data_IF_042866855959
#
_entry.id   IF_042866855959
#
_cell.length_a   1.000
_cell.length_b   1.000
_cell.length_c   1.000
_cell.angle_alpha   90.00
_cell.angle_beta   90.00
_cell.angle_gamma   90.00
#
_symmetry.space_group_name_H-M   'P 1'
#
loop_
_entity.id
_entity.type
_entity.pdbx_description
1 polymer ?
#
# COMPACT_ATOMS: atom_id res chain seq x y z
N UNK A 1 -20.36 9.15 -29.85
CA UNK A 1 -21.04 8.89 -30.82
C UNK A 1 -21.69 7.23 -30.75
N UNK A 2 -22.83 6.95 -30.39
CA UNK A 2 -23.56 5.38 -30.12
C UNK A 2 -24.31 5.05 -30.48
N UNK A 3 -24.49 4.45 -31.40
CA UNK A 3 -25.96 4.53 -32.11
C UNK A 3 -26.98 3.89 -31.57
N UNK A 4 -28.08 4.12 -31.71
CA UNK A 4 -29.81 4.07 -31.26
C UNK A 4 -30.28 2.28 -31.98
N UNK A 5 -30.61 1.57 -31.01
CA UNK A 5 -31.50 1.15 -31.77
C UNK A 5 -33.03 0.38 -30.60
N UNK A 6 -34.25 1.34 -31.70
CA UNK A 6 -35.19 1.39 -30.56
C UNK A 6 -35.74 0.52 -31.27
N UNK A 7 -36.89 -0.87 -30.32
CA UNK A 7 -37.49 -1.30 -31.14
C UNK A 7 -38.77 -0.80 -30.12
N UNK A 8 -40.40 -0.47 -30.35
CA UNK A 8 -41.14 -0.11 -29.42
C UNK A 8 -42.27 -1.31 -30.11
N UNK A 9 -42.80 -2.53 -29.12
CA UNK A 9 -44.17 -2.72 -28.85
C UNK A 9 -44.45 -2.73 -27.77
N UNK A 10 -45.44 -2.00 -27.46
CA UNK A 10 -46.83 -2.21 -26.45
C UNK A 10 -48.10 -3.07 -27.14
N UNK A 11 -48.68 -3.86 -25.87
CA UNK A 11 -49.67 -3.33 -25.17
C UNK A 11 -49.96 -4.57 -23.90
N UNK A 12 -49.99 -4.41 -23.19
CA UNK A 12 -50.82 -5.64 -22.26
C UNK A 12 -51.09 -4.42 -20.41
N UNK A 13 -52.29 -3.60 -20.33
CA UNK A 13 -52.65 -3.31 -19.24
C UNK A 13 -52.97 -4.11 -18.18
N UNK A 14 -52.29 -4.75 -17.17
CA UNK A 14 -52.75 -5.52 -15.78
C UNK A 14 -52.93 -4.56 -14.81
N UNK A 15 -53.97 -4.55 -14.28
CA UNK A 15 -54.12 -3.11 -12.94
C UNK A 15 -53.51 -4.02 -11.84
N UNK A 16 -52.50 -3.06 -11.56
CA UNK A 16 -51.93 -3.23 -10.54
C UNK A 16 -52.38 -2.10 -9.20
N UNK A 17 -52.63 -3.04 -8.48
CA UNK A 17 -53.30 -2.15 -7.17
C UNK A 17 -52.05 -1.40 -6.68
N UNK A 18 -52.50 0.16 -6.33
CA UNK A 18 -52.24 0.73 -5.58
C UNK A 18 -52.04 0.52 -3.89
N UNK A 19 -51.02 0.22 -3.69
CA UNK A 19 -50.72 0.43 -2.13
C UNK A 19 -49.69 0.77 -1.66
N UNK A 20 -50.50 2.47 -1.90
CA UNK A 20 -49.32 3.28 -1.22
C UNK A 20 -49.68 3.50 0.32
N UNK A 21 -48.33 2.82 0.85
CA UNK A 21 -48.17 2.98 2.55
C UNK A 21 -46.51 3.28 2.82
N UNK A 22 -46.07 4.63 2.96
CA UNK A 22 -44.73 4.70 4.22
C UNK A 22 -43.54 4.61 3.34
N UNK A 23 -43.16 5.75 2.38
CA UNK A 23 -41.38 6.24 2.55
C UNK A 23 -40.94 6.03 4.24
N UNK A 24 -40.40 4.93 4.85
CA UNK A 24 -39.52 5.39 6.13
C UNK A 24 -37.83 5.53 5.36
N UNK A 25 -38.29 7.14 5.38
CA UNK A 25 -36.71 8.14 5.50
C UNK A 25 -36.33 8.05 6.85
N UNK A 26 -35.59 7.27 7.10
CA UNK A 26 -34.84 7.50 8.37
C UNK A 26 -34.01 8.44 7.94
N UNK A 27 -34.74 9.81 9.11
CA UNK A 27 -33.96 11.34 9.28
C UNK A 27 -33.32 10.34 10.28
N UNK A 28 -31.74 10.55 10.31
CA UNK A 28 -31.04 10.08 10.91
C UNK A 28 -30.77 11.74 11.51
N UNK A 29 -31.59 11.74 13.17
CA UNK A 29 -31.43 12.89 13.73
C UNK A 29 -30.53 12.94 14.58
N UNK A 30 -29.27 11.77 14.77
CA UNK A 30 -28.34 11.64 16.06
C UNK A 30 -27.15 11.88 15.56
N UNK A 31 -26.74 12.91 15.01
CA UNK A 31 -24.84 12.39 14.73
C UNK A 31 -24.39 12.27 16.00
N UNK A 32 -24.68 10.61 16.27
CA UNK A 32 -23.68 10.15 17.57
C UNK A 32 -22.34 10.54 17.61
N UNK A 33 -21.83 11.35 18.67
CA UNK A 33 -20.32 11.58 18.94
C UNK A 33 -19.89 10.37 18.56
N UNK A 34 -19.01 10.53 17.50
CA UNK A 34 -18.57 9.61 16.83
C UNK A 34 -16.96 9.77 16.02
N UNK A 35 -16.03 8.95 16.83
CA UNK A 35 -14.66 10.14 16.44
C UNK A 35 -14.46 9.27 15.26
N UNK A 36 -12.64 9.61 14.98
CA UNK A 36 -11.96 9.50 13.60
C UNK A 36 -11.24 8.38 13.29
N UNK A 37 -11.74 7.01 12.74
CA UNK A 37 -10.95 5.47 12.31
C UNK A 37 -9.71 5.51 11.32
N UNK A 38 -8.68 5.85 11.60
CA UNK A 38 -7.57 5.46 10.39
C UNK A 38 -7.28 3.87 10.23
N UNK A 39 -7.69 3.33 9.25
CA UNK A 39 -6.80 1.91 8.71
C UNK A 39 -5.49 2.47 7.81
N UNK A 40 -4.54 1.43 8.09
CA UNK A 40 -3.39 1.34 7.39
C UNK A 40 -3.70 -0.16 6.73
N UNK A 41 -3.39 0.58 5.51
CA UNK A 41 -3.26 -0.64 4.37
C UNK A 41 -2.41 -1.20 3.99
N UNK A 42 -2.60 -2.61 3.99
CA UNK A 42 -1.07 -3.42 3.40
C UNK A 42 -0.99 -4.37 2.50
N UNK A 43 -0.37 -5.18 2.68
CA UNK A 43 -0.66 -6.10 1.31
C UNK A 43 -0.72 -7.68 2.22
N UNK A 44 0.07 -7.29 3.16
CA UNK A 44 0.50 -8.48 4.49
C UNK A 44 1.41 -9.38 3.97
N UNK A 45 1.96 -9.76 4.65
CA UNK A 45 3.40 -11.17 4.19
C UNK A 45 3.34 -12.89 4.57
N UNK A 46 3.17 -13.47 3.89
CA UNK A 46 2.63 -15.01 4.37
C UNK A 46 4.07 -15.49 4.88
N UNK A 47 3.44 -16.10 5.92
CA UNK A 47 3.94 -16.74 6.78
C UNK A 47 4.97 -18.22 6.51
N UNK A 48 3.73 -18.98 5.44
CA UNK A 48 4.21 -20.19 4.69
C UNK A 48 4.09 -20.42 3.65
N UNK A 49 4.54 -21.27 2.69
CA UNK A 49 4.29 -21.81 1.35
C UNK A 49 2.74 -21.99 1.45
N UNK A 50 2.89 -22.34 2.22
CA UNK A 50 0.63 -22.54 1.49
C UNK A 50 0.05 -21.21 1.38
N UNK A 51 0.26 -20.15 2.56
CA UNK A 51 0.06 -18.80 2.27
C UNK A 51 0.70 -18.29 0.91
N UNK A 52 1.53 -18.30 0.81
CA UNK A 52 2.16 -17.85 -0.02
C UNK A 52 1.98 -18.34 -1.80
N UNK A 53 1.20 -19.46 -1.58
CA UNK A 53 0.55 -19.83 -3.23
C UNK A 53 -0.69 -18.51 -3.73
N UNK A 54 -1.66 -18.40 -2.44
CA UNK A 54 -2.70 -17.72 -2.46
C UNK A 54 -2.08 -16.20 -2.80
N UNK A 55 -0.93 -15.80 -1.88
CA UNK A 55 -0.39 -14.18 -2.23
C UNK A 55 -0.10 -13.85 -3.46
N UNK A 56 0.85 -14.85 -4.07
CA UNK A 56 1.72 -14.63 -4.90
C UNK A 56 0.79 -15.15 -6.35
N UNK A 57 -0.43 -15.62 -6.43
CA UNK A 57 -1.19 -15.24 -7.53
C UNK A 57 -1.99 -13.76 -7.88
N UNK A 58 -2.46 -13.45 -6.73
CA UNK A 58 -3.18 -12.11 -6.63
C UNK A 58 -2.00 -11.22 -6.63
N UNK A 59 -0.89 -11.37 -6.46
CA UNK A 59 -0.12 -9.98 -6.29
C UNK A 59 0.39 -9.79 -7.86
N UNK A 60 0.86 -11.43 -7.88
CA UNK A 60 1.00 -11.27 -9.76
C UNK A 60 -0.33 -10.91 -10.46
N UNK A 61 -1.50 -11.38 -10.36
CA UNK A 61 -2.21 -10.98 -11.12
C UNK A 61 -2.61 -9.34 -11.30
N UNK A 62 -2.21 -8.42 -10.21
CA UNK A 62 -2.60 -7.35 -9.84
C UNK A 62 -1.16 -6.47 -10.24
N UNK A 63 0.01 -6.73 -10.41
CA UNK A 63 1.24 -6.47 -10.95
C UNK A 63 1.77 -6.58 -12.64
N UNK A 64 0.92 -7.95 -12.92
CA UNK A 64 0.96 -8.51 -14.74
C UNK A 64 -0.30 -7.70 -15.47
N UNK A 65 -1.50 -7.06 -14.42
CA UNK A 65 -2.59 -6.25 -14.92
C UNK A 65 -3.19 -7.88 -15.73
N UNK A 66 -3.16 -9.13 -14.58
CA UNK A 66 -3.95 -10.58 -15.57
C UNK A 66 -5.52 -9.79 -15.46
N UNK A 67 -6.72 -10.42 -16.39
CA UNK A 67 -7.85 -10.24 -16.19
C UNK A 67 -7.86 -11.13 -15.34
N UNK A 68 -8.86 -10.99 -14.16
CA UNK A 68 -9.39 -11.56 -12.91
C UNK A 68 -10.27 -13.42 -13.65
N UNK A 69 -10.91 -13.49 -15.04
CA UNK A 69 -11.00 -14.79 -15.88
C UNK A 69 -9.83 -15.61 -15.80
N UNK A 70 -8.66 -15.25 -15.61
CA UNK A 70 -7.75 -15.79 -16.40
C UNK A 70 -6.65 -16.28 -15.00
N UNK A 71 -7.07 -15.47 -13.91
CA UNK A 71 -5.97 -15.52 -12.66
C UNK A 71 -5.57 -16.64 -12.25
N UNK A 72 -6.59 -17.74 -12.34
CA UNK A 72 -6.77 -19.23 -11.96
C UNK A 72 -5.62 -19.87 -12.27
N UNK A 73 -5.08 -19.44 -13.59
CA UNK A 73 -4.07 -20.24 -14.65
C UNK A 73 -2.69 -19.38 -14.24
N UNK A 74 -2.37 -18.55 -13.47
CA UNK A 74 -1.00 -18.39 -13.00
C UNK A 74 -0.41 -19.17 -12.41
N UNK A 75 0.77 -19.75 -13.21
CA UNK A 75 1.70 -20.85 -12.48
C UNK A 75 2.12 -20.19 -11.95
N UNK A 76 1.77 -20.70 -9.91
CA UNK A 76 2.13 -20.03 -9.09
C UNK A 76 3.16 -20.98 -8.66
N UNK A 77 2.93 -22.17 -8.79
CA UNK A 77 4.52 -22.83 -8.71
C UNK A 77 6.18 -22.48 -9.23
N UNK A 78 5.87 -21.93 -10.36
CA UNK A 78 6.83 -21.19 -11.50
C UNK A 78 7.65 -19.51 -10.17
N UNK A 79 6.39 -19.33 -9.38
CA UNK A 79 6.65 -18.47 -8.10
C UNK A 79 7.47 -18.96 -7.31
N UNK A 80 7.10 -19.99 -6.43
CA UNK A 80 7.84 -20.70 -5.72
C UNK A 80 8.87 -21.12 -6.08
N UNK A 81 9.43 -20.52 -6.42
CA UNK A 81 11.21 -20.77 -6.41
C UNK A 81 11.93 -20.29 -5.05
N UNK A 82 13.33 -20.99 -4.96
CA UNK A 82 14.41 -20.94 -3.61
C UNK A 82 13.94 -19.30 -3.03
N UNK A 83 14.06 -18.72 -4.51
CA UNK A 83 14.05 -17.16 -3.23
C UNK A 83 13.02 -16.77 -2.43
N UNK A 84 12.08 -17.16 -2.77
CA UNK A 84 10.71 -17.13 -1.83
C UNK A 84 10.69 -18.31 -0.66
N UNK A 85 11.13 -19.15 -1.11
CA UNK A 85 11.38 -20.29 0.38
C UNK A 85 12.54 -19.68 1.14
N UNK A 86 13.53 -19.21 0.44
CA UNK A 86 14.46 -18.38 1.41
C UNK A 86 13.92 -17.37 2.01
N UNK A 87 13.23 -16.47 1.38
CA UNK A 87 12.02 -15.18 2.11
C UNK A 87 11.45 -15.92 3.55
N UNK A 88 11.06 -16.79 3.01
CA UNK A 88 10.00 -17.46 4.21
C UNK A 88 10.60 -17.89 5.31
N UNK A 89 12.07 -18.73 5.13
CA UNK A 89 12.77 -19.57 6.19
C UNK A 89 12.98 -18.34 6.76
N UNK A 90 13.80 -17.44 6.64
CA UNK A 90 14.22 -16.26 7.23
C UNK A 90 13.59 -15.38 7.85
N UNK A 91 12.00 -15.46 7.41
CA UNK A 91 10.81 -14.52 8.30
C UNK A 91 10.17 -15.51 9.66
N UNK A 92 10.85 -16.99 9.90
CA UNK A 92 10.55 -17.65 10.03
C UNK A 92 11.23 -16.83 11.91
N UNK A 93 12.56 -16.12 11.57
CA UNK A 93 13.35 -16.18 12.88
C UNK A 93 13.25 -14.96 13.06
N UNK A 94 12.23 -13.72 12.08
CA UNK A 94 11.89 -12.41 12.52
C UNK A 94 10.82 -12.63 12.99
N UNK A 95 10.49 -11.09 13.58
CA UNK A 95 9.03 -10.64 13.84
C UNK A 95 8.01 -10.38 13.04
N UNK A 96 6.77 -10.55 13.24
CA UNK A 96 5.98 -10.92 12.33
C UNK A 96 5.90 -9.04 11.62
N UNK A 97 5.46 -8.64 10.63
CA UNK A 97 4.81 -8.03 9.79
C UNK A 97 3.33 -6.92 10.83
N UNK A 98 2.58 -8.10 11.43
CA UNK A 98 1.68 -7.91 11.50
C UNK A 98 2.07 -7.14 13.40
N UNK A 99 2.96 -7.71 13.93
CA UNK A 99 3.33 -7.38 15.04
C UNK A 99 3.88 -6.12 15.14
N UNK A 100 5.03 -5.84 14.03
CA UNK A 100 5.39 -4.65 13.57
C UNK A 100 4.68 -3.37 13.58
N UNK A 101 3.59 -3.56 12.55
CA UNK A 101 2.72 -2.41 12.38
C UNK A 101 1.94 -1.85 13.25
N UNK A 102 1.23 -3.37 14.19
CA UNK A 102 0.45 -2.66 15.15
C UNK A 102 1.18 -1.90 16.32
N UNK A 103 2.32 -2.87 16.72
CA UNK A 103 3.28 -1.39 17.30
C UNK A 103 3.31 0.22 16.96
N UNK A 104 3.17 0.35 15.42
CA UNK A 104 3.73 1.28 15.29
C UNK A 104 2.36 1.97 15.05
N UNK A 105 1.00 1.36 14.67
CA UNK A 105 -0.24 1.63 14.95
C UNK A 105 -0.57 2.25 16.09
N UNK A 106 0.06 1.39 16.99
CA UNK A 106 -0.89 2.01 18.68
C UNK A 106 0.22 3.11 18.97
N UNK A 107 1.72 3.75 18.56
CA UNK A 107 2.16 4.89 18.51
C UNK A 107 1.62 5.97 17.90
N UNK A 108 1.45 5.55 16.65
CA UNK A 108 1.04 6.92 15.72
C UNK A 108 -0.71 7.28 16.33
N UNK A 109 -1.39 6.00 16.75
CA UNK A 109 -2.95 6.41 17.77
C UNK A 109 -2.52 7.32 18.57
N UNK A 110 -1.58 6.87 19.81
CA UNK A 110 -1.07 7.59 20.93
C UNK A 110 -0.73 9.35 20.54
N UNK A 111 -0.43 9.28 19.60
CA UNK A 111 0.63 10.39 19.01
C UNK A 111 -0.82 11.72 18.57
N UNK A 112 -1.44 10.98 17.54
CA UNK A 112 -2.56 11.44 17.16
C UNK A 112 -3.45 12.30 18.17
N UNK A 113 -3.81 11.49 19.18
CA UNK A 113 -4.77 11.67 20.03
C UNK A 113 -4.13 12.64 21.27
N UNK A 114 -2.67 12.60 21.36
CA UNK A 114 -2.51 14.12 21.52
C UNK A 114 -2.02 15.30 21.01
N UNK A 115 -1.56 14.97 20.10
CA UNK A 115 -1.11 16.60 18.85
C UNK A 115 -2.80 16.95 18.34
N UNK A 116 -3.93 16.20 18.33
CA UNK A 116 -4.97 16.16 17.38
C UNK A 116 -6.10 16.10 18.30
N UNK A 117 -6.50 16.43 19.76
CA UNK A 117 -7.41 16.53 20.58
C UNK A 117 -8.59 17.01 20.14
N UNK A 118 -8.72 18.01 18.91
CA UNK A 118 -9.91 18.41 18.70
C UNK A 118 -11.05 17.56 17.92
N UNK A 119 -9.76 16.59 17.70
CA UNK A 119 -10.86 15.43 16.57
C UNK A 119 -11.15 14.28 17.33
N UNK A 120 -11.67 14.40 18.83
CA UNK A 120 -12.06 13.74 19.56
C UNK A 120 -11.12 12.65 19.74
N UNK A 121 -12.13 10.97 19.94
CA UNK A 121 -10.76 9.82 20.29
C UNK A 121 -10.55 9.87 18.39
N UNK A 122 -9.61 9.39 18.30
CA UNK A 122 -9.07 9.21 17.32
C UNK A 122 -8.48 7.40 17.48
N UNK A 123 -8.92 6.57 16.83
CA UNK A 123 -8.58 4.98 16.86
C UNK A 123 -7.79 5.13 15.15
N UNK A 124 -7.03 3.94 15.60
CA UNK A 124 -6.21 3.10 14.44
C UNK A 124 -6.45 1.76 14.16
N UNK A 125 -6.13 1.30 13.10
CA UNK A 125 -6.22 -0.26 12.89
C UNK A 125 -5.19 -0.55 11.67
N UNK A 126 -4.71 -1.64 11.19
CA UNK A 126 -4.31 -1.88 10.54
C UNK A 126 -5.08 -3.04 9.14
N UNK A 127 -5.01 -2.84 8.27
CA UNK A 127 -6.01 -4.02 7.36
C UNK A 127 -5.22 -4.70 6.27
N UNK A 128 -5.21 -6.07 6.11
CA UNK A 128 -4.50 -6.42 5.28
C UNK A 128 -5.28 -6.73 4.16
N UNK A 129 -4.50 -7.20 2.79
CA UNK A 129 -5.12 -7.35 1.09
C UNK A 129 -4.83 -9.23 1.45
N UNK A 130 -4.25 -9.65 1.86
CA UNK A 130 -4.18 -10.81 1.22
C UNK A 130 -3.92 -11.65 2.29
N UNK A 131 -3.65 -11.22 3.63
CA UNK A 131 -3.71 -11.59 5.02
C UNK A 131 -4.62 -10.98 6.37
N UNK A 132 -4.62 -11.89 7.09
CA UNK A 132 -5.33 -11.27 8.34
C UNK A 132 -4.69 -10.18 9.16
N UNK A 133 -5.76 -9.32 9.96
CA UNK A 133 -7.47 -8.89 9.56
C UNK A 133 -7.38 -8.48 8.02
N UNK A 134 -8.29 -9.58 7.36
CA UNK A 134 -8.52 -9.20 5.79
C UNK A 134 -9.21 -7.79 5.89
N UNK A 135 -8.83 -6.86 5.04
CA UNK A 135 -9.43 -5.43 4.46
C UNK A 135 -11.07 -5.84 4.46
N UNK A 136 -11.66 -6.63 3.79
CA UNK A 136 -13.03 -6.80 3.85
C UNK A 136 -13.62 -6.84 5.15
N UNK A 137 -13.33 -7.68 6.10
CA UNK A 137 -14.14 -7.79 7.45
C UNK A 137 -13.43 -7.00 7.94
N UNK A 138 -12.55 -6.21 8.31
CA UNK A 138 -12.09 -5.25 9.38
C UNK A 138 -12.84 -3.94 8.56
N UNK A 139 -13.33 -3.70 7.47
CA UNK A 139 -13.72 -2.11 6.80
C UNK A 139 -15.66 -2.29 7.32
N UNK A 140 -15.91 -3.52 7.11
CA UNK A 140 -16.92 -3.71 7.12
C UNK A 140 -17.27 -3.88 8.60
N UNK A 141 -16.64 -4.18 9.85
CA UNK A 141 -16.63 -4.07 10.88
C UNK A 141 -16.59 -2.50 11.80
N UNK A 142 -15.53 -1.90 10.89
CA UNK A 142 -15.24 -0.59 11.34
C UNK A 142 -16.28 0.39 11.22
N UNK A 143 -17.18 -0.01 9.91
CA UNK A 143 -18.54 1.22 9.38
C UNK A 143 -19.28 0.87 9.91
N UNK A 144 -19.29 -0.40 10.41
CA UNK A 144 -20.61 -1.10 11.39
C UNK A 144 -20.58 -0.27 12.62
N UNK A 145 -19.63 -0.47 13.20
CA UNK A 145 -19.04 0.30 14.27
C UNK A 145 -18.89 1.58 15.03
N UNK A 146 -19.61 2.37 14.20
CA UNK A 146 -20.15 3.95 14.06
C UNK A 146 -19.22 5.25 14.47
N UNK A 147 -18.37 4.82 13.40
CA UNK A 147 -17.50 6.06 13.45
C UNK A 147 -17.85 7.21 12.78
N UNK A 148 -17.47 8.05 12.75
CA UNK A 148 -18.27 9.32 11.74
C UNK A 148 -16.99 9.14 10.72
N UNK A 149 -15.85 9.47 10.69
CA UNK A 149 -15.19 9.48 9.37
C UNK A 149 -14.03 8.07 9.44
N UNK A 150 -13.98 7.50 8.38
CA UNK A 150 -13.01 6.38 7.99
C UNK A 150 -11.76 7.35 7.39
N UNK A 151 -10.25 7.21 7.65
CA UNK A 151 -9.21 7.41 6.53
C UNK A 151 -8.53 6.43 6.53
N UNK A 152 -8.30 6.04 5.25
CA UNK A 152 -7.43 5.16 4.33
C UNK A 152 -6.47 5.93 4.39
N UNK A 153 -5.27 4.82 4.62
CA UNK A 153 -4.22 5.42 4.68
C UNK A 153 -2.74 4.11 4.44
N UNK A 154 -2.55 3.36 3.22
CA UNK A 154 -1.54 2.69 2.63
C UNK A 154 -0.26 2.95 3.21
N UNK A 155 -0.33 1.95 3.35
CA UNK A 155 1.55 1.85 4.41
C UNK A 155 2.96 2.14 3.71
N UNK A 156 2.62 2.97 1.89
CA UNK A 156 3.39 2.75 0.90
C UNK A 156 3.90 4.28 0.80
N UNK A 157 4.60 5.15 1.09
CA UNK A 157 4.81 6.36 0.68
C UNK A 157 4.57 6.89 -0.56
N UNK A 158 5.47 6.14 -1.03
CA UNK A 158 5.78 6.41 -2.76
C UNK A 158 4.38 6.17 -3.52
N UNK A 159 3.17 6.76 -4.00
CA UNK A 159 2.00 6.44 -4.99
C UNK A 159 2.17 5.63 -6.00
N UNK A 160 1.71 4.27 -6.19
CA UNK A 160 1.73 3.55 -7.63
C UNK A 160 0.66 2.75 -7.49
N UNK A 161 -0.20 2.79 -8.88
CA UNK A 161 -1.40 1.75 -9.34
C UNK A 161 -1.22 0.81 -8.40
N UNK A 162 0.25 -0.39 -8.33
CA UNK A 162 0.33 -1.16 -8.37
C UNK A 162 0.29 -1.29 -6.52
N UNK A 163 0.59 -0.38 -5.83
CA UNK A 163 0.05 -0.16 -4.47
C UNK A 163 -0.42 -0.11 -3.55
N UNK A 164 -0.20 1.27 -3.80
CA UNK A 164 -1.72 2.11 -3.15
C UNK A 164 -2.72 1.96 -3.47
N UNK A 165 -2.79 2.78 -5.22
CA UNK A 165 -3.61 2.46 -6.00
C UNK A 165 -4.58 0.74 -5.53
N UNK A 166 -3.70 0.09 -5.75
CA UNK A 166 -4.88 -1.42 -5.66
C UNK A 166 -5.71 -1.31 -4.52
N UNK A 167 -4.62 -0.72 -3.13
CA UNK A 167 -5.09 -1.11 -2.14
C UNK A 167 -6.19 -0.29 -1.85
N UNK A 168 -6.38 1.17 -2.38
CA UNK A 168 -7.48 1.93 -2.20
C UNK A 168 -9.08 1.45 -2.88
N UNK A 169 -8.79 1.42 -3.97
CA UNK A 169 -9.73 0.85 -4.93
C UNK A 169 -10.18 -0.46 -4.12
N UNK A 170 -9.57 -1.22 -3.94
CA UNK A 170 -10.44 -2.38 -3.22
C UNK A 170 -11.12 -2.38 -1.77
N UNK A 171 -10.73 -1.23 -1.23
CA UNK A 171 -11.24 -0.56 0.60
C UNK A 171 -12.37 0.06 -0.33
N UNK A 172 -12.38 0.76 -1.57
CA UNK A 172 -13.73 1.31 -2.08
C UNK A 172 -14.84 0.04 -2.68
N UNK A 173 -14.02 -1.06 -2.51
CA UNK A 173 -15.06 -1.94 -3.41
C UNK A 173 -15.38 -2.80 -2.55
N UNK A 174 -14.76 -3.05 -1.29
CA UNK A 174 -15.46 -3.48 -0.14
C UNK A 174 -16.51 -2.66 0.10
N UNK A 175 -16.24 -1.12 0.53
CA UNK A 175 -17.47 -0.16 0.70
C UNK A 175 -18.69 -0.43 0.49
N UNK A 176 -18.13 -0.60 -0.98
CA UNK A 176 -19.90 -0.93 -2.13
C UNK A 176 -20.52 -1.54 -2.03
N UNK A 177 -20.40 -2.86 -1.03
CA UNK A 177 -20.53 -4.28 -0.50
C UNK A 177 -21.38 -3.59 0.59
N UNK A 178 -21.76 -2.60 1.42
CA UNK A 178 -22.66 -2.85 2.50
C UNK A 178 -22.62 -1.48 2.64
N UNK A 179 -22.27 -0.64 1.73
CA UNK A 179 -22.37 1.18 1.85
C UNK A 179 -23.50 1.42 1.02
N UNK A 180 -24.39 2.40 0.77
CA UNK A 180 -24.67 3.20 -0.24
C UNK A 180 -23.96 4.80 -0.22
N UNK A 181 -23.75 5.01 -1.23
CA UNK A 181 -23.63 7.15 -1.08
C UNK A 181 -24.81 7.56 -0.62
N UNK A 182 -24.62 8.48 0.68
CA UNK A 182 -25.64 9.55 0.96
C UNK A 182 -25.46 10.34 0.04
N UNK A 183 -27.55 11.18 0.35
CA UNK A 183 -28.12 11.84 -0.75
C UNK A 183 -28.70 12.99 -0.35
N UNK A 184 -28.56 14.18 -1.10
CA UNK A 184 -28.53 15.28 -0.57
C UNK A 184 -29.78 15.89 -1.53
N UNK A 185 -30.98 16.41 -1.61
CA UNK A 185 -32.30 16.65 -3.16
C UNK A 185 -31.78 15.69 -4.12
N UNK A 186 -31.08 14.42 -3.86
CA UNK A 186 -31.08 13.89 -5.02
C UNK A 186 -29.91 14.14 -5.91
N UNK A 187 -28.53 14.48 -5.05
CA UNK A 187 -27.42 14.76 -5.26
C UNK A 187 -26.52 14.13 -4.61
N UNK A 188 -25.41 13.05 -4.67
CA UNK A 188 -24.43 12.39 -4.04
C UNK A 188 -24.11 13.36 -3.31
N UNK A 189 -23.64 13.34 -1.68
CA UNK A 189 -22.87 13.88 -0.68
C UNK A 189 -21.31 13.27 -0.98
N UNK A 190 -20.30 14.02 -1.57
CA UNK A 190 -18.97 13.47 -1.57
C UNK A 190 -18.69 12.83 -0.81
N UNK A 191 -18.30 11.79 -0.72
CA UNK A 191 -16.84 11.03 -0.07
C UNK A 191 -18.06 10.83 1.40
N UNK A 192 -19.29 10.64 1.29
CA UNK A 192 -20.61 10.68 2.52
C UNK A 192 -21.00 9.14 2.46
N UNK A 193 -20.94 7.68 3.29
CA UNK A 193 -21.10 7.10 3.11
C UNK A 193 -22.81 6.39 4.17
N UNK A 194 -23.56 5.73 4.06
CA UNK A 194 -25.16 5.09 4.70
C UNK A 194 -24.89 3.83 4.52
N UNK A 195 -24.49 3.04 5.84
CA UNK A 195 -24.93 1.96 6.03
C UNK A 195 -26.66 1.37 5.99
N UNK A 196 -27.69 1.30 5.16
CA UNK A 196 -28.38 0.55 4.78
C UNK A 196 -28.65 -0.46 5.96
N UNK A 197 -30.38 0.28 6.29
CA UNK A 197 -30.83 -0.49 7.64
C UNK A 197 -30.11 -0.46 9.02
N UNK A 198 -29.38 0.40 9.07
CA UNK A 198 -28.98 1.13 10.50
C UNK A 198 -29.09 2.66 10.65
N UNK A 199 -28.75 3.20 11.55
CA UNK A 199 -28.56 4.66 11.82
C UNK A 199 -26.72 5.05 11.29
N UNK A 200 -26.38 4.24 10.80
CA UNK A 200 -24.64 4.56 10.69
C UNK A 200 -24.29 5.22 9.34
N UNK A 201 -23.36 6.35 9.63
CA UNK A 201 -23.56 6.95 8.56
C UNK A 201 -21.99 7.58 8.69
N UNK A 202 -21.42 7.89 7.60
CA UNK A 202 -19.82 8.34 8.07
C UNK A 202 -18.98 8.90 6.62
N UNK A 203 -18.30 9.45 6.72
CA UNK A 203 -17.18 9.91 5.75
C UNK A 203 -15.98 9.33 5.73
N UNK A 204 -15.58 8.75 4.37
CA UNK A 204 -14.58 8.67 4.12
C UNK A 204 -13.78 9.08 3.35
N UNK A 205 -12.17 8.98 4.00
CA UNK A 205 -11.14 9.82 3.08
C UNK A 205 -9.72 9.06 2.52
N UNK A 206 -9.06 9.46 2.10
CA UNK A 206 -7.38 8.72 1.97
C UNK A 206 -6.11 9.53 1.74
N UNK A 207 -5.67 9.10 2.47
CA UNK A 207 -3.78 9.40 2.22
C UNK A 207 -3.72 8.37 1.44
N UNK A 208 -3.42 9.03 0.22
CA UNK A 208 -2.80 7.98 -1.06
C UNK A 208 -1.35 7.82 -0.84
N UNK A 209 -1.11 8.91 -0.75
CA UNK A 209 0.96 9.39 -0.50
C UNK A 209 1.11 10.24 0.08
N UNK A 210 2.52 10.09 1.14
CA UNK A 210 2.80 10.55 1.95
C UNK A 210 4.55 10.63 1.53
N UNK A 211 4.80 10.52 0.28
CA UNK A 211 6.50 10.33 0.13
C UNK A 211 7.11 12.05 0.01
N UNK A 212 6.70 12.73 0.30
CA UNK A 212 6.95 14.03 0.59
C UNK A 212 6.84 14.78 2.02
N UNK A 213 6.42 14.26 2.80
CA UNK A 213 6.52 14.19 4.01
C UNK A 213 7.59 13.74 4.74
N UNK A 214 7.72 15.05 5.62
CA UNK A 214 9.49 15.39 6.35
C UNK A 214 9.89 14.18 6.93
N UNK A 215 9.03 13.09 7.71
CA UNK A 215 9.23 11.76 8.48
C UNK A 215 9.85 10.50 7.47
N UNK A 216 9.74 11.22 6.21
CA UNK A 216 10.10 9.85 4.74
C UNK A 216 11.65 10.28 4.91
N UNK A 217 12.46 10.94 4.49
CA UNK A 217 13.59 11.64 4.61
C UNK A 217 14.53 11.50 5.94
N UNK A 218 13.62 12.21 6.72
CA UNK A 218 14.39 12.38 8.50
C UNK A 218 14.60 10.70 9.00
N UNK A 219 13.68 9.64 8.54
CA UNK A 219 13.72 8.61 9.20
C UNK A 219 15.38 7.54 8.55
N UNK A 220 15.81 8.20 7.11
CA UNK A 220 16.75 7.73 6.27
C UNK A 220 18.08 8.51 6.78
N UNK A 221 17.66 9.91 7.09
CA UNK A 221 18.80 10.65 7.76
C UNK A 221 19.29 10.41 8.98
N UNK A 222 18.23 9.64 10.14
CA UNK A 222 19.00 9.30 11.30
C UNK A 222 19.69 8.11 11.06
N UNK A 223 19.17 6.61 10.09
CA UNK A 223 19.88 6.24 9.79
C UNK A 223 21.43 6.69 9.68
N UNK A 224 21.49 7.20 8.55
CA UNK A 224 22.52 7.68 8.19
C UNK A 224 23.87 8.12 8.79
N UNK A 225 23.68 9.37 9.53
CA UNK A 225 24.18 10.05 9.96
C UNK A 225 25.26 9.31 10.90
N UNK A 226 24.78 8.57 11.59
CA UNK A 226 25.69 8.02 13.01
C UNK A 226 26.66 7.39 12.36
N UNK A 227 26.17 7.28 10.42
CA UNK A 227 27.38 5.86 10.00
C UNK A 227 27.87 7.25 8.90
N UNK A 228 28.03 8.36 8.95
CA UNK A 228 28.31 9.24 7.77
C UNK A 228 30.02 9.08 7.51
N UNK A 229 30.83 8.51 8.65
CA UNK A 229 32.51 8.33 8.39
C UNK A 229 32.52 7.41 8.06
N UNK A 230 31.97 5.99 7.71
CA UNK A 230 32.09 4.74 7.34
C UNK A 230 31.50 4.33 5.52
N UNK A 231 30.87 5.84 5.34
CA UNK A 231 30.76 4.97 3.73
C UNK A 231 30.53 6.30 2.61
N UNK A 232 31.58 6.22 1.90
CA UNK A 232 31.44 7.03 0.64
C UNK A 232 30.46 7.41 -0.59
N UNK A 233 29.59 6.47 -0.44
CA UNK A 233 28.28 6.75 -1.44
C UNK A 233 27.23 6.08 -0.94
N UNK A 234 26.29 6.47 -1.47
CA UNK A 234 24.67 6.05 -1.23
C UNK A 234 24.04 5.23 -2.12
N UNK A 235 23.90 4.19 -1.88
CA UNK A 235 22.80 3.29 -2.93
C UNK A 235 21.33 3.08 -2.56
N UNK A 236 20.41 3.73 -3.09
CA UNK A 236 19.19 3.58 -2.97
C UNK A 236 18.62 2.59 -3.84
N UNK A 237 17.93 1.84 -3.12
CA UNK A 237 17.28 0.71 -3.88
C UNK A 237 15.54 0.76 -3.02
N UNK A 238 15.03 0.44 -4.44
CA UNK A 238 13.32 0.23 -4.58
C UNK A 238 13.14 -0.69 -5.05
N UNK A 239 11.85 -1.42 -4.89
CA UNK A 239 10.94 -2.68 -6.23
C UNK A 239 11.00 -1.79 -7.33
N UNK A 240 10.90 -2.65 -8.23
CA UNK A 240 10.52 -1.97 -9.56
C UNK A 240 9.02 -2.77 -9.68
N UNK A 241 8.27 -1.29 -9.93
CA UNK A 241 6.74 -1.65 -10.41
C UNK A 241 6.62 -1.00 -11.48
N UNK A 242 5.82 -1.98 -12.45
CA UNK A 242 5.43 -2.19 -13.70
C UNK A 242 3.89 -1.37 -13.97
N UNK A 243 3.77 -0.98 -14.91
CA UNK A 243 1.91 -0.65 -15.72
C UNK A 243 2.21 1.03 -15.40
N UNK A 244 0.49 0.93 -15.22
CA UNK A 244 0.73 2.56 -15.50
C UNK A 244 1.25 3.07 -14.55
N UNK A 245 1.55 4.57 -15.22
CA UNK A 245 1.77 5.54 -13.82
C UNK A 245 3.24 5.46 -12.90
N UNK A 246 4.14 3.92 -13.88
CA UNK A 246 5.68 3.50 -13.11
C UNK A 246 6.20 4.73 -12.90
N UNK A 247 6.40 5.55 -14.04
CA UNK A 247 7.48 6.78 -14.32
C UNK A 247 7.31 7.76 -13.15
N UNK A 248 5.92 7.90 -12.54
CA UNK A 248 5.61 8.91 -11.12
C UNK A 248 6.02 8.38 -10.15
N UNK A 249 5.94 6.72 -9.98
CA UNK A 249 6.53 6.55 -8.83
C UNK A 249 7.79 6.54 -8.88
N UNK A 250 8.73 6.11 -9.82
CA UNK A 250 10.28 6.32 -9.90
C UNK A 250 10.03 7.98 -10.03
N UNK A 251 9.69 8.81 -10.16
CA UNK A 251 10.21 10.31 -9.52
C UNK A 251 9.79 10.84 -8.05
N UNK A 252 8.73 10.16 -7.76
CA UNK A 252 8.74 10.09 -6.52
C UNK A 252 9.57 9.65 -5.39
N UNK A 253 10.33 8.60 -5.90
CA UNK A 253 11.52 7.28 -5.33
C UNK A 253 12.59 8.50 -4.90
N UNK A 254 12.79 9.01 -6.57
CA UNK A 254 13.95 9.61 -6.62
C UNK A 254 14.06 11.07 -6.05
N UNK A 255 12.55 11.99 -5.80
CA UNK A 255 12.88 12.92 -5.10
C UNK A 255 12.82 12.69 -3.83
N UNK A 256 12.56 11.36 -2.58
CA UNK A 256 13.12 11.31 -1.56
C UNK A 256 14.61 11.11 -1.49
N UNK A 257 15.22 10.64 -2.83
CA UNK A 257 16.75 10.36 -2.30
C UNK A 257 16.99 12.06 -2.72
N UNK A 258 16.95 12.39 -3.22
CA UNK A 258 17.03 13.99 -3.21
C UNK A 258 17.07 14.57 -1.78
N UNK A 259 15.90 14.64 -1.12
CA UNK A 259 15.69 14.93 0.27
C UNK A 259 16.36 14.75 1.16
N UNK A 260 16.97 13.07 1.35
CA UNK A 260 17.87 12.61 2.01
C UNK A 260 19.61 12.95 1.65
N UNK A 261 19.77 13.17 0.28
CA UNK A 261 21.09 14.00 -0.07
C UNK A 261 21.08 15.01 0.34
N UNK A 262 20.07 15.58 0.36
CA UNK A 262 19.95 17.21 0.72
C UNK A 262 20.57 17.10 2.03
N UNK A 263 19.81 16.47 2.91
CA UNK A 263 20.09 16.50 4.24
C UNK A 263 21.51 15.91 4.79
N UNK A 264 21.92 15.02 3.61
CA UNK A 264 23.62 15.00 4.04
C UNK A 264 24.70 15.74 3.15
N UNK A 265 23.68 17.36 3.07
CA UNK A 265 24.64 18.26 2.28
C UNK A 265 25.50 18.07 1.37
N UNK A 266 24.37 17.00 0.41
CA UNK A 266 25.38 16.58 -1.50
C UNK A 266 26.17 16.56 -1.25
N UNK A 267 27.00 15.93 -0.07
CA UNK A 267 28.62 15.85 -0.02
C UNK A 267 28.80 14.61 -0.20
N UNK A 268 28.16 13.45 -1.08
CA UNK A 268 28.46 12.16 -1.13
C UNK A 268 27.87 11.77 -2.41
N UNK A 269 28.63 10.92 -3.36
CA UNK A 269 27.82 10.38 -5.07
C UNK A 269 27.26 9.34 -4.42
N UNK A 270 25.64 9.51 -5.02
CA UNK A 270 25.07 8.17 -4.92
C UNK A 270 23.76 8.07 -6.30
N UNK A 271 23.42 7.09 -6.28
CA UNK A 271 22.46 6.22 -7.36
C UNK A 271 21.11 6.03 -6.57
N UNK A 272 20.18 6.08 -7.69
CA UNK A 272 19.13 5.31 -7.43
C UNK A 272 19.10 3.67 -8.43
N UNK A 273 18.73 2.94 -7.90
CA UNK A 273 18.54 1.21 -7.97
C UNK A 273 17.45 0.88 -8.12
N UNK A 274 17.08 -0.22 -9.39
CA UNK A 274 15.44 -1.10 -8.90
C UNK A 274 16.20 -2.08 -9.26
N UNK A 275 14.82 -3.20 -8.08
CA UNK A 275 15.03 -4.95 -8.19
C UNK A 275 14.05 -5.27 -8.49
N UNK A 276 13.91 -6.68 -8.69
CA UNK A 276 12.51 -7.18 -8.79
C UNK A 276 12.13 -7.48 -7.00
N UNK A 277 10.87 -7.14 -6.87
CA UNK A 277 10.99 -7.60 -5.15
C UNK A 277 10.43 -9.40 -5.50
N UNK A 278 10.51 -9.78 -4.21
CA UNK A 278 10.19 -11.19 -3.97
C UNK A 278 9.08 -11.88 -4.22
N UNK A 279 7.65 -11.09 -4.62
CA UNK A 279 7.02 -11.62 -5.30
C UNK A 279 6.90 -11.11 -6.84
N UNK A 280 7.31 -10.83 -7.74
CA UNK A 280 8.28 -11.02 -8.69
C UNK A 280 8.90 -11.96 -9.59
N UNK A 281 8.61 -12.06 -10.71
CA UNK A 281 9.64 -12.67 -11.77
C UNK A 281 10.26 -12.34 -11.99
N UNK A 282 11.92 -13.20 -11.88
CA UNK A 282 13.52 -12.16 -12.31
C UNK A 282 13.77 -11.79 -13.67
N UNK A 283 12.63 -10.62 -14.03
CA UNK A 283 12.64 -10.36 -15.30
C UNK A 283 14.16 -8.60 -15.06
N UNK A 284 14.64 -8.65 -16.66
CA UNK A 284 15.42 -7.45 -16.53
C UNK A 284 15.04 -6.43 -16.19
N UNK A 285 15.60 -5.45 -15.57
CA UNK A 285 15.75 -3.86 -15.49
C UNK A 285 17.19 -2.91 -15.76
N UNK A 286 16.32 -2.39 -16.97
CA UNK A 286 17.53 -1.28 -17.11
C UNK A 286 18.31 -0.71 -16.03
N UNK A 287 17.61 -0.17 -15.09
CA UNK A 287 18.53 0.20 -13.77
C UNK A 287 18.82 -0.06 -12.58
N UNK A 288 19.18 -1.54 -13.15
CA UNK A 288 19.68 -2.90 -11.66
C UNK A 288 20.77 -1.95 -10.91
N UNK A 289 20.24 -2.95 -9.42
CA UNK A 289 21.40 -2.83 -8.39
C UNK A 289 22.50 -3.08 -8.87
N UNK A 290 22.83 -4.24 -9.57
CA UNK A 290 24.22 -4.38 -9.62
C UNK A 290 24.77 -3.84 -10.72
N UNK A 291 23.93 -2.81 -11.40
CA UNK A 291 24.82 -1.93 -12.62
C UNK A 291 24.78 -0.45 -12.00
N UNK A 292 23.87 -0.23 -10.82
CA UNK A 292 24.42 1.01 -10.48
C UNK A 292 25.49 0.84 -9.19
N UNK A 293 25.49 -0.36 -8.56
CA UNK A 293 26.35 -0.13 -7.91
C UNK A 293 27.42 -0.37 -8.53
N UNK A 294 28.00 -0.89 -9.35
CA UNK A 294 29.05 -1.15 -10.06
C UNK A 294 29.89 0.25 -11.07
N UNK A 295 28.36 1.08 -10.96
CA UNK A 295 28.75 2.98 -11.18
C UNK A 295 28.89 3.71 -10.40
N UNK A 296 28.67 3.13 -9.19
CA UNK A 296 28.61 3.76 -7.61
C UNK A 296 30.19 3.71 -7.25
N UNK A 297 30.32 2.52 -7.24
CA UNK A 297 31.62 2.21 -6.79
C UNK A 297 33.10 2.42 -7.20
N UNK A 298 33.34 2.88 -8.37
CA UNK A 298 34.00 3.87 -9.21
C UNK A 298 34.18 5.20 -8.75
N UNK A 299 33.28 5.66 -7.90
CA UNK A 299 33.37 6.91 -7.41
C UNK A 299 33.93 6.84 -5.73
N UNK A 300 33.44 5.52 -5.44
CA UNK A 300 34.35 5.13 -3.84
C UNK A 300 35.27 5.63 -3.64
N UNK A 301 35.85 6.44 -2.53
CA UNK A 301 36.91 6.34 -2.12
C UNK A 301 37.67 4.59 -1.38
N UNK A 302 38.89 3.88 -1.91
CA UNK A 302 39.60 2.81 -1.85
C UNK A 302 39.03 2.10 -0.34
N UNK A 303 39.20 3.38 0.95
CA UNK A 303 38.95 3.01 2.37
C UNK A 303 37.41 3.36 2.78
N UNK A 304 36.42 2.98 1.66
CA UNK A 304 34.75 3.35 1.98
C UNK A 304 33.88 2.46 1.55
N UNK A 305 32.65 2.08 2.29
CA UNK A 305 32.13 1.34 1.77
C UNK A 305 30.48 2.41 0.83
N UNK A 306 30.26 1.14 0.49
CA UNK A 306 28.83 1.74 -0.34
C UNK A 306 27.34 1.32 0.87
N UNK A 307 26.47 2.70 1.07
CA UNK A 307 25.51 3.06 2.20
C UNK A 307 24.08 2.12 1.40
N UNK A 308 24.18 1.11 1.53
CA UNK A 308 22.67 -0.05 0.73
C UNK A 308 21.53 0.69 1.25
N UNK A 309 20.78 1.83 0.82
CA UNK A 309 19.14 2.16 1.61
C UNK A 309 18.02 1.77 0.74
N UNK A 310 16.95 0.47 1.68
CA UNK A 310 15.94 0.28 0.44
C UNK A 310 14.89 1.62 1.01
N UNK A 311 14.85 2.62 -0.11
CA UNK A 311 14.49 3.71 0.17
C UNK A 311 12.97 4.11 0.40
N UNK A 312 11.99 3.05 -0.03
CA UNK A 312 10.78 2.71 -0.04
C UNK A 312 10.21 1.57 0.93
N UNK A 313 10.71 1.37 1.98
CA UNK A 313 10.71 0.37 2.80
C UNK A 313 10.36 0.60 4.28
N UNK A 314 9.98 1.08 5.24
CA UNK A 314 9.90 1.67 5.81
C UNK A 314 9.66 0.78 7.59
N UNK A 315 8.96 -0.25 6.58
CA UNK A 315 8.72 -1.78 7.96
C UNK A 315 9.83 -2.87 7.37
N UNK A 316 10.38 -3.49 7.55
CA UNK A 316 11.37 -4.83 7.34
C UNK A 316 10.25 -5.90 6.19
N UNK A 317 10.66 -6.55 5.80
CA UNK A 317 9.65 -7.24 4.60
C UNK A 317 10.69 -8.29 4.20
N UNK A 318 10.37 -9.02 3.27
CA UNK A 318 10.88 -10.25 2.62
C UNK A 318 12.00 -9.35 1.79
N UNK A 319 11.79 -7.72 0.93
CA UNK A 319 13.06 -7.29 0.01
C UNK A 319 14.04 -6.62 1.29
N UNK A 320 14.04 -6.34 2.02
CA UNK A 320 14.87 -5.96 3.03
C UNK A 320 15.74 -7.01 3.78
N UNK A 321 15.15 -8.06 4.25
CA UNK A 321 15.81 -9.42 5.21
C UNK A 321 16.66 -10.44 4.28
N UNK A 322 15.70 -10.37 2.69
CA UNK A 322 16.22 -11.40 2.18
C UNK A 322 17.05 -10.95 0.24
N UNK A 323 15.86 -10.33 -0.14
CA UNK A 323 16.20 -9.85 -1.58
C UNK A 323 16.69 -9.43 -1.90
N UNK A 324 17.14 -8.08 -1.00
CA UNK A 324 18.37 -6.61 -1.06
C UNK A 324 19.56 -7.56 -0.72
N UNK A 325 19.78 -7.74 0.53
CA UNK A 325 20.58 -8.66 0.78
C UNK A 325 21.57 -9.53 0.04
N UNK A 326 20.72 -10.61 -0.67
CA UNK A 326 20.88 -11.75 -1.59
C UNK A 326 21.75 -10.85 -2.92
N UNK A 327 20.78 -9.77 -3.27
CA UNK A 327 20.98 -9.05 -5.02
C UNK A 327 22.62 -8.30 -4.30
N UNK A 328 23.17 -8.27 -3.45
CA UNK A 328 24.07 -7.02 -2.31
C UNK A 328 25.38 -7.97 -2.74
N UNK A 329 25.30 -9.35 -2.07
CA UNK A 329 26.41 -10.48 -2.05
C UNK A 329 27.06 -11.18 -3.39
N UNK A 330 25.92 -10.68 -4.31
CA UNK A 330 26.23 -11.17 -5.67
C UNK A 330 27.02 -9.82 -6.46
N UNK A 331 27.21 -8.80 -6.18
CA UNK A 331 27.68 -7.74 -6.63
C UNK A 331 28.56 -7.77 -6.03
N UNK A 332 29.34 -7.80 -4.29
CA UNK A 332 30.25 -7.68 -3.80
C UNK A 332 31.20 -8.83 -3.83
N UNK A 333 30.50 -10.30 -4.12
CA UNK A 333 31.00 -11.46 -4.20
C UNK A 333 31.70 -11.77 -5.46
N UNK A 334 31.26 -11.02 -6.55
CA UNK A 334 31.97 -11.25 -7.65
C UNK A 334 33.38 -10.53 -7.40
N UNK A 335 34.73 -10.74 -7.66
CA UNK A 335 35.87 -9.86 -7.32
C UNK A 335 36.16 -9.62 -8.57
N UNK A 336 36.61 -8.31 -8.25
CA UNK A 336 37.00 -7.57 -9.32
C UNK A 336 38.25 -7.74 -9.50
#
# INVERSE_FOLDING_TARGET
>A
MIHGYRSTLSVGRLLKRTTDHARRRGFCNDVAEKGTHVVFLHFGLPRTEFYAKGYLRQAAAIYYQVPKNIERFIPTSLMLNGKIRNCIEKYGDSESIEDTLSRLTERIQGALNTVMPEYEFISCSNAFLFEEPSLEQHLADVGRGGCSRIVLMPFYPHYSCAQSGVLLNEAERVLQTFTVPATVDGKEVPNERIVPNSSESFRVSALHRWSSHPVVSEYWLNVLQPLRGDFGGVLFCAPSLRGYNSEEYRRLVWSTCERVMSGLSDSLPWRLAFFNAWDQWSLPIKDSVKMQAKRLSTQLPDDKFMAVVPISSFVPDFNTFTVLPNIIQTVVGTDF
#
